data_IF_108580762806
#
_entry.id   IF_108580762806
#
_cell.length_a   1.000
_cell.length_b   1.000
_cell.length_c   1.000
_cell.angle_alpha   90.00
_cell.angle_beta   90.00
_cell.angle_gamma   90.00
#
_symmetry.space_group_name_H-M   'P 1'
#
loop_
_entity.id
_entity.type
_entity.pdbx_description
1 polymer ?
#
# COMPACT_ATOMS: atom_id res chain seq x y z
N UNK A 1 10.35 9.31 13.88
CA UNK A 1 10.63 8.87 12.73
C UNK A 1 11.50 7.86 12.80
N UNK A 2 10.88 7.03 11.91
CA UNK A 2 11.44 6.30 11.36
C UNK A 2 12.43 6.19 9.80
N UNK A 3 14.19 6.44 10.01
CA UNK A 3 15.11 6.73 9.38
C UNK A 3 14.69 5.95 7.78
N UNK A 4 14.43 6.52 7.03
CA UNK A 4 13.97 5.85 5.39
C UNK A 4 15.17 6.02 4.53
N UNK A 5 15.81 4.50 4.42
CA UNK A 5 16.92 4.32 3.32
C UNK A 5 16.43 3.93 1.95
N UNK A 6 16.62 5.13 0.67
CA UNK A 6 16.33 4.86 -0.28
C UNK A 6 16.91 5.15 -1.44
N UNK A 7 17.28 3.54 -1.84
CA UNK A 7 17.72 3.01 -3.14
C UNK A 7 17.30 3.44 -4.25
N UNK A 8 17.62 4.40 -4.87
CA UNK A 8 16.73 4.82 -6.50
C UNK A 8 17.51 5.29 -7.43
N UNK A 9 16.26 5.02 -8.56
CA UNK A 9 17.54 5.61 -10.10
C UNK A 9 18.62 5.13 -10.63
N UNK A 10 19.35 3.76 -9.67
CA UNK A 10 20.38 3.41 -10.30
C UNK A 10 20.77 2.19 -11.59
N UNK A 11 21.84 1.77 -11.61
CA UNK A 11 21.90 0.91 -12.97
C UNK A 11 23.15 0.19 -12.07
N UNK A 12 22.39 -0.89 -11.73
CA UNK A 12 23.66 -2.05 -11.14
C UNK A 12 23.15 -3.51 -11.72
N UNK A 13 24.66 -3.60 -11.90
CA UNK A 13 25.26 -4.55 -12.88
C UNK A 13 26.32 -5.19 -12.77
N UNK A 14 26.66 -6.35 -13.57
CA UNK A 14 27.33 -7.58 -13.54
C UNK A 14 28.04 -7.78 -11.82
N UNK A 15 27.35 -7.85 -11.21
CA UNK A 15 27.89 -8.46 -10.09
C UNK A 15 27.72 -9.64 -9.77
N UNK A 16 28.56 -10.61 -10.82
CA UNK A 16 28.61 -11.89 -10.68
C UNK A 16 30.04 -12.41 -9.55
N UNK A 17 29.60 -13.71 -8.99
CA UNK A 17 30.88 -13.96 -8.29
C UNK A 17 31.31 -15.48 -8.89
N UNK A 18 32.87 -15.52 -8.50
CA UNK A 18 33.49 -16.80 -7.96
C UNK A 18 32.85 -16.61 -6.50
N UNK A 19 31.88 -16.39 -6.03
CA UNK A 19 30.87 -16.33 -4.58
C UNK A 19 30.03 -15.44 -4.00
N UNK A 20 30.22 -14.17 -3.51
CA UNK A 20 28.87 -13.84 -2.62
C UNK A 20 28.18 -12.59 -3.66
N UNK A 21 28.59 -11.87 -4.54
CA UNK A 21 28.08 -11.48 -5.69
C UNK A 21 26.15 -11.10 -5.22
N UNK A 22 26.31 -9.54 -5.13
CA UNK A 22 24.94 -9.58 -4.85
C UNK A 22 25.25 -7.42 -5.57
N UNK A 23 23.57 -7.62 -5.84
CA UNK A 23 23.86 -5.74 -5.83
C UNK A 23 23.59 -5.11 -5.10
N UNK A 24 22.07 -5.47 -4.53
CA UNK A 24 21.73 -4.47 -2.89
C UNK A 24 22.44 -5.34 -2.02
N UNK A 25 22.86 -5.41 -0.61
CA UNK A 25 22.52 -5.96 0.61
C UNK A 25 21.87 -5.16 1.43
N UNK A 26 20.91 -5.78 1.98
CA UNK A 26 20.15 -5.37 3.50
C UNK A 26 20.97 -5.99 4.49
N UNK A 27 21.48 -5.32 5.26
CA UNK A 27 22.25 -5.63 7.03
C UNK A 27 21.15 -5.53 7.78
N UNK A 28 21.35 -5.87 9.06
CA UNK A 28 20.69 -5.70 9.94
C UNK A 28 20.22 -4.10 10.56
N UNK A 29 19.21 -3.65 10.92
CA UNK A 29 19.23 -2.28 11.34
C UNK A 29 17.29 -1.92 11.32
N UNK A 30 17.12 -1.25 12.32
CA UNK A 30 15.91 -0.80 12.25
C UNK A 30 14.91 0.20 11.48
N UNK A 31 16.25 0.61 10.64
CA UNK A 31 15.19 1.08 9.38
C UNK A 31 14.78 0.33 8.39
N UNK A 32 13.38 1.15 7.28
CA UNK A 32 12.77 0.26 6.33
C UNK A 32 13.83 1.00 4.92
N UNK A 33 14.87 0.03 4.47
CA UNK A 33 14.80 0.21 3.11
C UNK A 33 13.83 -0.01 2.25
N UNK A 34 14.35 1.30 1.25
CA UNK A 34 13.24 1.08 -0.38
C UNK A 34 14.29 1.22 -1.30
N UNK A 35 13.90 -0.14 -1.92
CA UNK A 35 14.52 -0.57 -2.74
C UNK A 35 13.80 0.21 -4.19
N UNK A 36 13.83 1.32 -5.10
CA UNK A 36 12.85 1.55 -6.01
C UNK A 36 13.32 2.51 -7.49
N UNK A 37 12.77 2.08 -8.57
CA UNK A 37 13.67 2.57 -9.70
C UNK A 37 14.82 2.34 -10.34
N UNK A 38 15.23 1.32 -10.18
CA UNK A 38 16.56 0.88 -10.51
C UNK A 38 16.51 -0.26 -11.32
N UNK A 39 17.71 -0.40 -12.37
CA UNK A 39 17.66 -1.30 -13.18
C UNK A 39 18.96 -1.90 -12.55
N UNK A 40 18.35 -3.33 -12.23
CA UNK A 40 19.82 -4.58 -11.98
C UNK A 40 19.89 -5.75 -13.69
N UNK A 41 21.35 -5.83 -13.55
CA UNK A 41 21.26 -6.79 -15.09
C UNK A 41 22.70 -7.31 -14.48
N UNK A 42 22.59 -9.02 -14.97
CA UNK A 42 23.45 -9.67 -14.80
C UNK A 42 24.30 -9.87 -13.21
N UNK A 43 23.10 -9.71 -12.48
CA UNK A 43 23.93 -9.66 -10.86
C UNK A 43 23.45 -11.54 -10.77
N UNK A 44 24.04 -11.91 -9.82
CA UNK A 44 23.96 -13.73 -9.35
C UNK A 44 22.76 -13.56 -8.23
N UNK A 45 22.80 -12.49 -7.44
CA UNK A 45 21.45 -11.81 -6.32
C UNK A 45 21.20 -10.50 -6.67
N UNK A 46 20.24 -9.93 -7.50
CA UNK A 46 20.09 -8.34 -7.12
C UNK A 46 19.72 -7.84 -5.89
N UNK A 47 19.15 -8.16 -5.44
CA UNK A 47 19.17 -8.12 -3.70
C UNK A 47 18.84 -8.71 -3.23
N UNK A 48 20.01 -8.70 -1.73
CA UNK A 48 19.83 -9.97 -0.70
C UNK A 48 19.99 -9.28 0.41
N UNK A 49 19.04 -10.11 1.11
CA UNK A 49 18.80 -9.86 2.56
C UNK A 49 19.56 -10.66 3.75
N UNK A 50 20.20 -10.11 4.85
CA UNK A 50 20.96 -11.38 5.91
C UNK A 50 20.22 -12.11 6.49
N UNK A 51 18.46 -12.05 6.51
CA UNK A 51 17.39 -12.57 8.01
C UNK A 51 16.74 -11.44 8.99
N UNK A 52 17.88 -10.88 9.24
CA UNK A 52 17.41 -9.84 10.58
C UNK A 52 16.24 -8.95 10.47
N UNK A 53 16.19 -8.33 9.20
CA UNK A 53 15.50 -6.73 9.02
C UNK A 53 14.61 -7.01 8.10
N UNK A 54 13.21 -6.41 7.31
CA UNK A 54 12.89 -6.14 6.34
C UNK A 54 12.94 -5.20 5.38
N UNK A 55 12.77 -5.35 4.41
CA UNK A 55 12.93 -4.18 2.62
C UNK A 55 11.62 -4.41 2.18
N UNK A 56 11.82 -3.21 1.36
CA UNK A 56 10.06 -2.50 0.27
C UNK A 56 11.57 -3.28 -1.44
N UNK A 57 10.89 -3.35 -1.79
CA UNK A 57 11.39 -3.69 -3.72
C UNK A 57 10.22 -3.49 -4.45
N UNK A 58 10.30 -2.52 -5.16
CA UNK A 58 9.13 -1.80 -6.13
C UNK A 58 9.84 -0.93 -7.27
N UNK A 59 8.83 -0.94 -8.45
CA UNK A 59 8.99 -0.21 -9.35
C UNK A 59 10.49 -0.52 -10.03
N UNK A 60 11.66 -1.53 -9.50
CA UNK A 60 12.54 -1.72 -10.65
C UNK A 60 12.68 -2.44 -11.57
N UNK A 61 13.60 -2.85 -11.95
CA UNK A 61 13.48 -3.56 -13.69
C UNK A 61 14.41 -4.44 -13.62
N UNK A 62 14.31 -5.94 -13.09
CA UNK A 62 15.37 -7.25 -13.12
C UNK A 62 15.42 -7.78 -14.86
N UNK A 63 16.63 -7.53 -15.26
CA UNK A 63 17.71 -7.97 -16.20
C UNK A 63 18.15 -9.42 -16.04
N UNK A 64 17.57 -10.95 -15.79
CA UNK A 64 18.38 -12.10 -15.72
C UNK A 64 19.28 -11.67 -16.82
N UNK A 65 20.58 -12.02 -17.15
CA UNK A 65 21.09 -11.88 -18.02
C UNK A 65 21.51 -13.36 -18.43
N UNK A 66 21.73 -14.11 -19.91
CA UNK A 66 22.27 -14.56 -19.97
C UNK A 66 23.54 -15.44 -19.29
N UNK A 67 23.50 -16.23 -18.68
CA UNK A 67 24.83 -16.83 -17.83
C UNK A 67 24.79 -18.21 -18.93
N UNK A 68 26.49 -18.22 -18.89
CA UNK A 68 26.80 -19.59 -19.30
C UNK A 68 27.34 -20.07 -18.43
N UNK A 69 26.15 -21.88 -18.99
CA UNK A 69 26.24 -22.45 -17.53
C UNK A 69 27.20 -22.65 -16.15
N UNK A 70 28.16 -22.24 -16.18
CA UNK A 70 29.46 -21.90 -14.75
C UNK A 70 28.88 -21.13 -13.79
N UNK A 71 28.67 -19.60 -13.92
CA UNK A 71 28.21 -19.08 -13.20
C UNK A 71 26.95 -18.66 -12.49
N UNK A 72 26.11 -19.51 -12.94
CA UNK A 72 24.99 -19.63 -12.78
C UNK A 72 24.01 -18.74 -12.12
N UNK A 73 23.29 -18.04 -12.68
CA UNK A 73 22.17 -16.89 -11.95
C UNK A 73 21.62 -17.86 -10.89
N UNK A 74 21.07 -17.22 -9.75
CA UNK A 74 20.66 -17.40 -8.73
C UNK A 74 19.08 -16.81 -8.35
N UNK A 75 18.33 -16.62 -7.61
CA UNK A 75 17.29 -16.07 -7.38
C UNK A 75 17.59 -14.35 -7.24
N UNK A 76 16.41 -13.59 -8.08
CA UNK A 76 17.07 -11.81 -8.53
C UNK A 76 17.00 -11.32 -6.52
N UNK A 77 15.61 -12.06 -6.49
CA UNK A 77 15.49 -11.18 -4.41
C UNK A 77 15.64 -12.52 -3.85
N UNK A 78 16.66 -12.22 -2.89
CA UNK A 78 16.65 -12.95 -1.94
C UNK A 78 17.37 -12.64 -0.84
N UNK A 79 16.40 -13.70 0.50
CA UNK A 79 16.63 -13.19 1.62
C UNK A 79 17.24 -14.64 2.52
N UNK A 80 17.90 -14.62 3.02
CA UNK A 80 18.95 -15.18 3.92
C UNK A 80 18.09 -15.98 5.03
N UNK A 81 18.36 -16.33 5.93
CA UNK A 81 18.14 -16.95 7.27
C UNK A 81 19.12 -16.20 8.09
N UNK A 82 18.90 -16.11 9.43
CA UNK A 82 20.22 -15.86 10.05
C UNK A 82 20.69 -16.27 10.68
N UNK A 83 20.82 -17.76 10.26
CA UNK A 83 21.75 -18.47 10.81
C UNK A 83 22.48 -19.68 9.57
N UNK A 84 23.55 -20.00 9.55
CA UNK A 84 24.50 -20.80 8.38
C UNK A 84 23.70 -21.87 8.59
N UNK A 85 22.62 -22.61 9.79
CA UNK A 85 22.42 -23.75 9.25
C UNK A 85 20.99 -24.46 8.73
N UNK A 86 21.10 -22.84 7.73
CA UNK A 86 19.93 -22.90 6.95
C UNK A 86 19.65 -23.43 5.44
N UNK A 87 20.83 -24.10 5.41
CA UNK A 87 20.29 -25.01 4.32
C UNK A 87 19.65 -26.92 4.36
N UNK A 88 19.20 -26.82 5.61
CA UNK A 88 18.72 -28.61 5.98
C UNK A 88 17.66 -28.30 7.27
N UNK A 89 17.29 -27.20 7.87
CA UNK A 89 16.72 -27.55 8.76
C UNK A 89 15.04 -26.27 8.72
N UNK A 90 15.32 -25.07 7.89
CA UNK A 90 14.17 -24.25 7.39
C UNK A 90 13.16 -23.80 8.59
N UNK A 91 13.35 -23.51 9.78
CA UNK A 91 13.32 -22.91 11.03
C UNK A 91 13.41 -21.83 11.07
N UNK A 92 14.15 -21.15 10.52
CA UNK A 92 15.41 -20.45 10.73
C UNK A 92 14.62 -18.93 10.49
N UNK A 93 14.73 -17.98 11.16
CA UNK A 93 13.70 -16.36 10.56
C UNK A 93 14.67 -15.79 9.18
N UNK A 94 13.95 -15.26 8.38
CA UNK A 94 13.85 -14.83 6.83
C UNK A 94 13.64 -13.73 6.74
N UNK A 95 14.18 -12.47 7.99
CA UNK A 95 13.71 -11.24 7.77
C UNK A 95 12.51 -10.99 8.79
N UNK A 96 12.03 -9.91 8.72
CA UNK A 96 11.06 -9.27 9.36
C UNK A 96 10.01 -8.91 8.36
N UNK A 97 9.75 -8.55 7.04
CA UNK A 97 9.15 -8.62 6.05
C UNK A 97 9.60 -8.63 4.73
N UNK A 98 9.24 -9.18 3.62
CA UNK A 98 9.46 -8.97 2.23
C UNK A 98 8.32 -8.27 1.75
N UNK A 99 8.67 -7.32 0.97
CA UNK A 99 7.68 -6.77 0.39
C UNK A 99 8.19 -6.75 -1.45
N UNK A 100 7.68 -6.76 -2.29
CA UNK A 100 8.30 -7.24 -3.27
C UNK A 100 7.41 -6.48 -4.44
N UNK A 101 6.94 -5.34 -5.08
CA UNK A 101 5.75 -4.82 -6.04
C UNK A 101 5.89 -4.07 -6.87
N UNK A 102 4.96 -4.54 -8.07
CA UNK A 102 5.32 -3.68 -9.57
C UNK A 102 6.86 -3.44 -10.01
N UNK A 103 7.64 -4.34 -10.05
CA UNK A 103 8.54 -4.60 -10.22
C UNK A 103 8.24 -5.65 -12.12
N UNK A 104 9.40 -5.03 -12.60
CA UNK A 104 9.71 -6.05 -14.09
C UNK A 104 10.42 -6.90 -13.65
N UNK A 105 10.60 -8.26 -14.33
CA UNK A 105 11.64 -9.11 -14.05
C UNK A 105 11.63 -9.67 -15.79
N UNK A 106 12.82 -9.35 -16.23
CA UNK A 106 12.83 -9.64 -17.62
C UNK A 106 13.93 -11.35 -17.21
N UNK A 107 12.98 -12.43 -17.76
CA UNK A 107 14.36 -13.51 -17.22
C UNK A 107 13.96 -14.36 -18.53
N UNK A 108 15.56 -14.51 -19.57
CA UNK A 108 16.03 -15.54 -20.62
C UNK A 108 15.40 -17.08 -20.48
N UNK A 109 15.31 -17.26 -21.15
CA UNK A 109 15.10 -18.82 -21.34
C UNK A 109 16.34 -19.76 -21.41
N UNK A 110 16.27 -20.31 -20.29
CA UNK A 110 17.72 -21.25 -19.88
C UNK A 110 18.87 -20.25 -18.64
N UNK A 111 18.19 -18.93 -17.79
CA UNK A 111 18.66 -19.39 -17.03
C UNK A 111 18.65 -19.87 -15.96
N UNK A 112 19.71 -20.98 -16.07
CA UNK A 112 19.55 -21.89 -15.02
C UNK A 112 20.51 -22.17 -13.34
N UNK A 113 19.89 -21.65 -12.52
CA UNK A 113 21.07 -22.54 -11.78
C UNK A 113 22.33 -23.07 -11.82
N UNK A 114 23.21 -23.10 -11.18
CA UNK A 114 25.16 -24.22 -11.49
C UNK A 114 24.41 -25.55 -11.70
N UNK A 115 23.07 -26.24 -11.08
CA UNK A 115 23.03 -27.77 -10.99
C UNK A 115 22.00 -27.62 -12.06
N UNK A 116 21.56 -27.03 -13.11
CA UNK A 116 20.43 -27.12 -13.96
C UNK A 116 19.11 -26.87 -13.99
N UNK A 117 18.95 -26.08 -12.88
CA UNK A 117 17.95 -26.09 -12.38
C UNK A 117 16.94 -24.35 -12.79
N UNK A 118 15.85 -23.80 -13.52
CA UNK A 118 15.73 -22.48 -13.56
C UNK A 118 15.89 -21.56 -12.28
N UNK A 119 16.27 -20.61 -12.49
CA UNK A 119 16.38 -19.57 -11.38
C UNK A 119 15.00 -19.17 -10.77
N UNK A 120 14.83 -19.03 -10.09
CA UNK A 120 13.62 -18.30 -9.36
C UNK A 120 13.53 -16.68 -9.41
N UNK A 121 12.65 -15.76 -9.35
CA UNK A 121 12.64 -14.42 -9.19
C UNK A 121 12.67 -13.97 -8.01
N UNK A 122 12.48 -15.58 -6.75
CA UNK A 122 12.52 -14.70 -5.29
C UNK A 122 12.78 -16.08 -4.71
N UNK A 123 14.13 -16.15 -3.57
CA UNK A 123 14.44 -16.93 -2.73
C UNK A 123 14.59 -16.83 -1.20
N UNK A 124 13.85 -17.38 -0.21
CA UNK A 124 13.55 -17.28 1.00
C UNK A 124 13.66 -18.33 2.07
N UNK A 125 14.92 -18.12 2.71
CA UNK A 125 15.25 -19.34 2.72
C UNK A 125 15.31 -19.41 4.22
N UNK A 126 14.32 -19.74 5.03
CA UNK A 126 13.84 -19.44 6.55
C UNK A 126 12.27 -19.04 6.19
N UNK A 127 11.79 -18.56 7.44
CA UNK A 127 10.40 -17.96 7.71
C UNK A 127 10.18 -16.52 7.66
N UNK A 128 9.75 -15.65 7.16
CA UNK A 128 9.71 -13.97 7.86
C UNK A 128 8.80 -14.22 9.08
N UNK A 129 9.48 -13.11 9.84
CA UNK A 129 8.59 -13.14 11.44
C UNK A 129 7.50 -12.47 11.59
N UNK A 130 6.79 -11.66 10.12
CA UNK A 130 5.47 -10.97 9.66
C UNK A 130 4.80 -10.90 8.78
N UNK A 131 5.91 -10.96 7.43
CA UNK A 131 5.01 -11.03 6.20
C UNK A 131 6.09 -11.46 4.82
N UNK A 132 5.53 -12.14 3.72
CA UNK A 132 6.16 -12.01 2.38
C UNK A 132 5.19 -11.69 1.75
N UNK A 133 5.38 -10.19 0.78
CA UNK A 133 4.11 -10.11 -0.11
C UNK A 133 5.15 -10.02 -1.26
N UNK A 134 4.52 -10.52 -2.05
CA UNK A 134 4.52 -10.21 -4.21
C UNK A 134 3.28 -9.68 -4.58
N UNK A 135 3.44 -8.82 -4.91
CA UNK A 135 2.06 -8.31 -5.96
C UNK A 135 2.44 -7.83 -6.62
N UNK A 136 1.56 -7.00 -8.06
CA UNK A 136 1.33 -6.60 -9.48
C UNK A 136 2.71 -6.45 -9.89
N UNK A 137 3.27 -7.28 -9.98
CA UNK A 137 5.09 -7.72 -10.32
C UNK A 137 4.63 -8.25 -12.12
N UNK A 138 5.41 -7.90 -12.94
CA UNK A 138 5.30 -8.22 -14.32
C UNK A 138 6.75 -9.08 -14.30
N UNK A 139 6.56 -10.22 -14.63
CA UNK A 139 8.14 -11.36 -15.31
C UNK A 139 7.58 -12.00 -16.62
N UNK A 140 8.40 -11.42 -17.33
CA UNK A 140 8.58 -11.67 -19.00
C UNK A 140 10.03 -12.79 -18.92
N UNK A 141 9.58 -13.83 -19.90
CA UNK A 141 10.75 -14.30 -20.61
C UNK A 141 10.89 -13.99 -21.66
N UNK A 142 12.27 -13.42 -22.23
CA UNK A 142 12.80 -13.05 -23.43
C UNK A 142 12.42 -13.84 -25.22
N UNK A 143 11.60 -14.78 -24.81
CA UNK A 143 10.97 -15.82 -25.35
C UNK A 143 9.63 -15.33 -26.14
N UNK A 144 9.19 -14.15 -25.74
CA UNK A 144 7.97 -13.17 -26.03
C UNK A 144 6.39 -14.60 -26.11
N UNK A 145 6.61 -15.45 -25.26
CA UNK A 145 5.12 -16.07 -24.98
C UNK A 145 4.83 -15.83 -23.28
N UNK A 146 3.24 -15.74 -23.57
CA UNK A 146 1.92 -15.50 -22.99
C UNK A 146 1.39 -16.17 -22.12
N UNK A 147 1.44 -15.91 -20.95
CA UNK A 147 0.70 -17.09 -19.45
C UNK A 147 -0.58 -16.33 -19.02
N UNK A 148 -1.35 -16.85 -19.20
CA UNK A 148 -2.84 -16.26 -18.64
C UNK A 148 -3.12 -16.49 -16.78
N UNK A 149 -3.33 -15.39 -16.03
CA UNK A 149 -3.44 -15.33 -14.64
C UNK A 149 -3.93 -16.38 -13.78
N UNK A 150 -4.69 -17.03 -14.04
CA UNK A 150 -5.39 -18.09 -12.90
C UNK A 150 -4.64 -19.10 -12.81
N UNK A 151 -4.42 -19.69 -11.26
CA UNK A 151 -4.05 -20.30 -10.87
C UNK A 151 -2.01 -20.52 -10.31
N UNK A 152 -1.81 -20.23 -9.42
CA UNK A 152 -0.46 -20.86 -8.37
C UNK A 152 -0.73 -22.27 -7.64
N UNK A 153 0.21 -23.14 -7.97
CA UNK A 153 -0.23 -23.94 -7.34
C UNK A 153 1.20 -24.16 -6.84
N UNK A 154 1.13 -24.40 -5.68
CA UNK A 154 2.53 -24.80 -4.67
C UNK A 154 2.65 -26.21 -5.03
N UNK A 155 3.60 -26.14 -5.73
CA UNK A 155 4.64 -27.78 -6.05
C UNK A 155 5.95 -27.74 -5.23
N UNK A 156 5.94 -29.07 -4.41
CA UNK A 156 7.23 -29.35 -3.77
C UNK A 156 8.17 -30.02 -4.67
N UNK A 157 9.02 -29.39 -5.47
CA UNK A 157 9.87 -29.48 -6.96
C UNK A 157 10.57 -31.15 -6.09
N UNK A 158 10.46 -32.48 -6.76
CA UNK A 158 10.86 -33.62 -6.17
C UNK A 158 12.56 -33.86 -7.17
N UNK A 159 13.18 -32.87 -6.77
CA UNK A 159 14.36 -33.02 -7.04
C UNK A 159 15.67 -32.63 -6.00
N UNK A 160 15.07 -31.22 -5.63
CA UNK A 160 15.78 -30.46 -4.46
C UNK A 160 15.18 -30.15 -2.62
N UNK A 161 13.87 -30.99 -2.78
CA UNK A 161 13.22 -30.83 -1.47
C UNK A 161 12.92 -29.34 -1.66
N UNK A 162 12.64 -28.36 -2.29
CA UNK A 162 12.02 -27.16 -1.77
C UNK A 162 10.65 -26.73 -2.14
N UNK A 163 9.95 -25.92 -1.52
CA UNK A 163 8.29 -25.74 -1.73
C UNK A 163 8.44 -24.13 -2.34
N UNK A 164 7.90 -24.33 -3.75
CA UNK A 164 8.30 -23.64 -4.68
C UNK A 164 6.31 -23.61 -5.48
N UNK A 165 6.17 -21.82 -5.33
CA UNK A 165 4.75 -21.27 -6.22
C UNK A 165 5.20 -21.55 -7.45
N UNK A 166 4.20 -22.60 -7.87
CA UNK A 166 4.46 -22.68 -9.91
C UNK A 166 3.25 -22.01 -10.22
N UNK A 167 3.15 -21.40 -11.53
CA UNK A 167 2.29 -21.02 -12.14
C UNK A 167 2.29 -21.95 -13.65
N UNK A 168 1.22 -22.75 -13.89
CA UNK A 168 1.73 -23.83 -14.86
C UNK A 168 0.88 -23.65 -16.43
N UNK A 169 1.74 -23.00 -17.15
CA UNK A 169 0.75 -23.04 -18.58
C UNK A 169 0.63 -24.39 -19.15
N UNK A 170 -0.93 -24.90 -19.09
CA UNK A 170 -1.07 -25.96 -19.77
C UNK A 170 -1.24 -25.58 -21.40
N UNK A 171 -0.77 -26.78 -22.00
CA UNK A 171 -1.30 -26.94 -23.84
C UNK A 171 -1.78 -28.12 -23.54
N UNK A 172 -3.31 -28.50 -24.11
CA UNK A 172 -3.69 -30.17 -24.11
C UNK A 172 -3.69 -30.69 -23.07
N UNK A 173 -3.54 -29.93 -22.12
CA UNK A 173 -3.89 -31.10 -20.80
C UNK A 173 -1.90 -31.07 -20.01
N UNK A 174 -1.13 -30.82 -21.05
CA UNK A 174 0.55 -31.27 -20.64
C UNK A 174 1.15 -29.98 -20.38
N UNK A 175 1.63 -29.36 -18.99
CA UNK A 175 2.61 -28.66 -18.49
C UNK A 175 3.57 -27.99 -19.69
N UNK A 176 3.79 -26.71 -19.88
CA UNK A 176 4.79 -26.82 -21.32
C UNK A 176 5.51 -25.45 -20.70
N UNK A 177 5.54 -24.45 -19.70
CA UNK A 177 6.79 -23.41 -19.87
C UNK A 177 6.35 -23.30 -17.92
N UNK A 178 7.18 -22.75 -17.47
CA UNK A 178 7.44 -22.13 -16.23
C UNK A 178 8.23 -20.77 -15.33
N UNK A 179 7.39 -20.57 -14.58
CA UNK A 179 8.44 -19.36 -13.44
C UNK A 179 8.16 -19.70 -12.19
N UNK A 180 8.85 -19.76 -11.19
CA UNK A 180 9.31 -20.13 -9.97
C UNK A 180 9.39 -18.93 -8.60
N UNK A 181 8.44 -19.30 -7.54
CA UNK A 181 9.28 -18.85 -6.29
C UNK A 181 9.35 -19.68 -5.18
N UNK A 182 10.00 -19.78 -4.87
CA UNK A 182 10.90 -20.77 -3.83
C UNK A 182 11.06 -20.78 -2.22
N UNK A 183 10.67 -21.38 -1.99
CA UNK A 183 11.17 -21.74 -0.24
C UNK A 183 11.81 -23.05 0.15
N UNK A 184 12.80 -22.76 1.24
CA UNK A 184 13.28 -24.09 1.35
C UNK A 184 12.51 -24.90 2.77
N UNK A 185 12.10 -26.34 2.68
CA UNK A 185 10.96 -27.19 3.19
C UNK A 185 11.33 -27.56 4.63
N UNK A 186 10.91 -27.54 6.13
CA UNK A 186 10.87 -28.85 7.21
C UNK A 186 9.83 -28.95 7.32
N UNK A 187 8.71 -28.08 7.34
CA UNK A 187 7.33 -27.94 8.22
C UNK A 187 6.11 -26.98 7.08
N UNK A 188 5.11 -27.72 7.26
CA UNK A 188 3.83 -27.36 6.82
C UNK A 188 3.18 -26.20 7.18
N UNK A 189 3.99 -24.84 8.11
CA UNK A 189 3.91 -24.03 8.58
C UNK A 189 5.16 -22.68 7.74
N UNK A 190 5.72 -22.95 7.35
CA UNK A 190 6.54 -22.17 6.40
C UNK A 190 5.98 -21.05 5.70
N UNK A 191 4.98 -21.88 4.80
CA UNK A 191 4.27 -21.17 3.84
C UNK A 191 3.01 -20.26 4.69
N UNK A 192 2.32 -19.96 5.59
CA UNK A 192 1.44 -19.16 6.13
C UNK A 192 2.62 -17.93 6.22
N UNK A 193 1.89 -16.71 5.72
CA UNK A 193 2.52 -15.26 5.56
C UNK A 193 3.09 -15.12 4.26
N UNK A 194 3.24 -16.04 2.97
CA UNK A 194 3.64 -15.93 1.52
C UNK A 194 2.71 -15.31 0.92
N UNK A 195 1.78 -14.41 0.63
CA UNK A 195 0.97 -13.32 0.00
C UNK A 195 1.53 -13.69 -1.66
N UNK A 196 1.10 -13.75 -2.49
CA UNK A 196 1.02 -13.77 -3.76
C UNK A 196 -0.02 -12.82 -4.71
N UNK A 197 -0.39 -12.04 -5.35
CA UNK A 197 -1.51 -11.06 -5.55
C UNK A 197 -1.51 -10.25 -6.94
N UNK A 198 -1.91 -10.36 -7.99
CA UNK A 198 -2.08 -9.70 -9.02
C UNK A 198 -0.95 -9.59 -9.73
N UNK A 199 0.25 -10.27 -9.67
CA UNK A 199 1.27 -10.94 -10.66
C UNK A 199 0.91 -11.27 -11.79
N UNK A 200 1.68 -10.42 -12.48
CA UNK A 200 1.14 -10.53 -14.34
C UNK A 200 2.37 -11.67 -14.76
N UNK A 201 2.50 -12.25 -15.37
CA UNK A 201 3.44 -12.94 -16.32
C UNK A 201 3.49 -13.00 -18.17
N UNK A 202 4.50 -12.82 -18.41
CA UNK A 202 4.06 -12.78 -19.78
C UNK A 202 4.28 -11.18 -20.46
N UNK A 203 4.54 -10.54 -19.64
CA UNK A 203 4.58 -8.86 -20.01
C UNK A 203 6.20 -8.62 -18.92
N UNK A 204 7.11 -7.94 -19.71
CA UNK A 204 8.24 -6.94 -18.87
C UNK A 204 7.73 -5.55 -18.71
N UNK A 205 6.77 -5.40 -19.67
CA UNK A 205 6.60 -3.63 -19.46
C UNK A 205 4.83 -3.93 -19.33
N UNK A 206 4.85 -2.82 -18.43
CA UNK A 206 3.43 -2.28 -17.66
C UNK A 206 3.14 -2.72 -16.39
N UNK A 207 4.02 -3.10 -15.48
CA UNK A 207 3.97 -3.48 -14.20
C UNK A 207 4.29 -2.37 -13.25
N UNK A 208 5.07 -1.33 -14.36
CA UNK A 208 5.09 0.29 -13.81
C UNK A 208 3.81 0.43 -13.83
N UNK A 209 3.30 0.25 -12.58
CA UNK A 209 2.24 1.65 -12.44
C UNK A 209 2.98 2.52 -13.09
N UNK A 210 1.79 3.54 -14.33
CA UNK A 210 2.00 4.85 -14.60
C UNK A 210 2.70 5.63 -13.55
N UNK A 211 3.79 6.36 -13.02
CA UNK A 211 3.84 7.39 -12.43
C UNK A 211 2.74 8.15 -12.13
N UNK A 212 1.74 7.46 -10.77
CA UNK A 212 0.85 8.39 -10.42
C UNK A 212 1.21 9.74 -9.75
N UNK A 213 0.06 10.77 -10.46
CA UNK A 213 0.42 11.96 -9.88
C UNK A 213 0.19 12.76 -8.75
N UNK A 214 0.94 13.19 -8.10
CA UNK A 214 0.41 14.14 -6.62
C UNK A 214 0.74 12.86 -5.70
N UNK A 215 -0.33 12.81 -5.00
CA UNK A 215 0.17 12.11 -3.40
C UNK A 215 -0.45 10.49 -3.29
N UNK A 216 -1.74 10.46 -4.16
CA UNK A 216 -1.62 8.81 -3.80
C UNK A 216 -1.96 8.26 -5.60
N UNK A 217 -2.39 7.15 -5.96
CA UNK A 217 -2.44 6.64 -7.20
C UNK A 217 -3.97 6.17 -7.26
N UNK A 218 -4.78 6.45 -6.62
CA UNK A 218 -6.28 5.73 -6.97
C UNK A 218 -6.94 6.65 -6.95
N UNK A 219 -6.85 8.37 -6.77
CA UNK A 219 -7.16 9.70 -7.09
C UNK A 219 -6.79 10.18 -8.70
N UNK A 220 -5.80 9.64 -9.22
CA UNK A 220 -5.55 9.84 -10.99
C UNK A 220 -7.29 9.98 -11.49
N UNK A 221 -6.83 10.76 -11.69
CA UNK A 221 -8.47 11.16 -13.15
C UNK A 221 -9.68 11.12 -12.24
N UNK A 222 -9.63 11.50 -11.16
CA UNK A 222 -10.35 11.39 -9.88
C UNK A 222 -11.40 13.13 -9.93
N UNK A 223 -12.52 13.95 -10.24
CA UNK A 223 -12.74 15.13 -10.11
C UNK A 223 -12.28 15.79 -8.94
N UNK A 224 -11.71 15.71 -7.95
CA UNK A 224 -11.13 16.29 -6.53
C UNK A 224 -9.59 15.65 -6.34
N UNK A 225 -9.23 15.26 -7.25
CA UNK A 225 -8.07 15.12 -7.35
C UNK A 225 -6.68 16.16 -6.54
N UNK A 226 -7.24 17.48 -6.89
CA UNK A 226 -6.59 18.40 -6.82
C UNK A 226 -6.65 18.94 -5.09
N UNK A 227 -8.20 18.69 -4.79
CA UNK A 227 -8.19 18.86 -3.60
C UNK A 227 -7.48 17.96 -2.42
N UNK A 228 -7.43 16.56 -3.20
CA UNK A 228 -7.17 15.24 -2.10
C UNK A 228 -5.40 15.42 -1.95
N UNK A 229 -4.91 16.00 -2.75
CA UNK A 229 -3.28 16.45 -2.87
C UNK A 229 -3.17 17.28 -2.10
N UNK A 230 -3.91 18.29 -1.91
CA UNK A 230 -3.47 19.66 -1.19
C UNK A 230 -3.90 19.03 0.25
N UNK A 231 -4.17 18.65 0.63
CA UNK A 231 -4.68 18.31 1.92
C UNK A 231 -3.60 17.11 2.27
N UNK A 232 -2.75 16.33 1.24
CA UNK A 232 -2.03 15.67 1.37
C UNK A 232 -0.44 16.40 1.63
N UNK A 233 -0.52 17.43 1.13
CA UNK A 233 0.67 18.19 1.16
C UNK A 233 0.36 18.93 2.66
N UNK A 234 -0.61 19.35 3.06
CA UNK A 234 -0.62 20.01 4.23
C UNK A 234 -0.70 18.95 5.33
N UNK A 235 -0.44 17.70 5.50
CA UNK A 235 -0.33 16.49 6.33
C UNK A 235 -1.61 16.13 6.90
N UNK A 236 -2.69 16.73 6.24
CA UNK A 236 -4.41 16.37 6.93
C UNK A 236 -4.73 15.50 6.84
N UNK A 237 -4.55 14.85 5.35
CA UNK A 237 -4.95 13.62 5.34
C UNK A 237 -3.62 12.29 5.00
N UNK A 238 -3.71 10.96 4.73
CA UNK A 238 -2.43 10.01 4.60
C UNK A 238 -2.92 9.12 3.96
N UNK A 239 -4.06 8.96 3.27
CA UNK A 239 -4.66 7.84 2.46
C UNK A 239 -5.31 6.77 3.91
N UNK A 240 -5.74 5.57 2.39
CA UNK A 240 -6.33 4.50 3.62
C UNK A 240 -5.24 3.34 3.05
N UNK A 241 -4.21 2.83 2.28
CA UNK A 241 -3.58 2.47 2.20
C UNK A 241 -1.89 3.13 2.13
N UNK A 242 -1.11 2.83 2.78
CA UNK A 242 0.30 2.97 1.97
C UNK A 242 0.88 2.15 1.14
N UNK A 243 0.16 1.11 0.99
CA UNK A 243 1.15 -0.31 -0.12
C UNK A 243 -0.01 -1.03 -0.63
N UNK A 244 0.50 -1.78 -2.14
CA UNK A 244 1.22 -1.44 -2.76
C UNK A 244 1.89 -0.32 -2.80
N UNK A 245 0.61 0.96 -3.73
CA UNK A 245 1.08 2.15 -3.92
C UNK A 245 -0.03 3.29 -2.62
N UNK A 246 0.41 4.25 -2.17
CA UNK A 246 -0.14 5.47 -1.31
C UNK A 246 -1.50 5.54 -1.88
N UNK A 247 -2.65 5.29 -1.53
CA UNK A 247 -4.18 5.20 -1.82
C UNK A 247 -5.08 6.35 -1.04
N UNK A 248 -5.77 7.10 -1.66
CA UNK A 248 -6.64 7.59 -1.00
C UNK A 248 -8.02 6.99 -0.12
N UNK A 249 -8.19 6.03 -1.80
CA UNK A 249 -9.50 5.33 -1.20
C UNK A 249 -10.93 6.38 -1.67
N UNK A 250 -11.16 7.66 -2.79
CA UNK A 250 -11.55 8.63 -2.93
C UNK A 250 -13.25 8.49 -2.50
N UNK A 251 -13.39 7.06 -3.04
CA UNK A 251 -15.28 6.37 -2.95
C UNK A 251 -15.89 6.23 -1.43
N UNK A 252 -14.58 5.64 -0.77
CA UNK A 252 -15.24 4.76 0.78
C UNK A 252 -15.36 5.83 1.41
N UNK A 253 -16.61 5.49 2.48
CA UNK A 253 -17.09 6.49 3.18
C UNK A 253 -16.33 6.86 4.03
N UNK A 254 -16.39 8.23 4.59
CA UNK A 254 -15.77 8.75 5.83
C UNK A 254 -16.67 8.27 7.38
N UNK A 255 -15.67 8.05 8.17
CA UNK A 255 -15.84 7.86 9.34
C UNK A 255 -16.23 9.22 10.07
N UNK A 256 -16.75 9.29 11.63
CA UNK A 256 -17.09 10.52 12.06
C UNK A 256 -15.45 10.72 13.11
N UNK A 257 -14.64 9.70 13.26
CA UNK A 257 -13.41 9.88 13.70
C UNK A 257 -12.32 10.48 12.72
N UNK A 258 -12.91 9.57 11.58
CA UNK A 258 -11.92 10.53 10.19
C UNK A 258 -12.19 11.54 10.19
N UNK A 259 -13.47 12.04 9.81
CA UNK A 259 -14.12 13.81 9.77
C UNK A 259 -13.50 14.27 10.99
N UNK A 260 -13.61 13.99 11.83
CA UNK A 260 -12.62 14.85 13.29
C UNK A 260 -11.48 15.23 12.67
N UNK A 261 -10.67 13.89 12.78
CA UNK A 261 -9.39 14.34 12.30
C UNK A 261 -8.87 15.06 10.97
N UNK A 262 -9.53 14.77 10.23
CA UNK A 262 -9.52 16.13 9.00
C UNK A 262 -9.82 17.44 9.18
N UNK A 263 -10.85 17.78 10.33
CA UNK A 263 -11.35 19.08 10.68
C UNK A 263 -10.40 19.46 11.82
N UNK A 264 -9.68 19.04 12.56
CA UNK A 264 -8.90 19.26 14.23
C UNK A 264 -7.07 19.58 13.18
N UNK A 265 -6.99 18.71 12.12
CA UNK A 265 -5.86 19.12 11.53
C UNK A 265 -5.73 20.28 10.30
N UNK A 266 -6.86 20.46 9.63
CA UNK A 266 -7.36 21.67 8.85
C UNK A 266 -7.48 22.60 9.97
N UNK A 267 -7.85 22.57 10.67
CA UNK A 267 -8.24 24.41 11.37
C UNK A 267 -7.38 24.41 12.92
N UNK A 268 -6.23 23.34 13.02
CA UNK A 268 -5.33 23.63 13.74
C UNK A 268 -5.79 23.53 15.39
N UNK A 269 -6.47 22.85 15.23
CA UNK A 269 -7.31 22.69 17.00
C UNK A 269 -6.58 21.92 18.31
N UNK A 270 -6.50 22.37 19.08
CA UNK A 270 -5.78 21.93 20.17
C UNK A 270 -5.58 20.36 20.80
N UNK A 271 -5.17 19.46 20.17
CA UNK A 271 -5.78 18.02 20.78
C UNK A 271 -5.09 17.96 21.95
N UNK A 272 -5.52 18.34 23.52
CA UNK A 272 -5.39 18.23 24.52
C UNK A 272 -6.22 17.14 24.67
N UNK A 273 -5.59 16.53 25.61
CA UNK A 273 -6.28 15.05 26.15
C UNK A 273 -7.82 15.75 27.48
N UNK A 274 -8.32 15.01 27.53
CA UNK A 274 -9.83 14.21 27.93
C UNK A 274 -10.48 13.16 28.41
N UNK A 275 -11.62 12.88 27.97
CA UNK A 275 -12.13 11.83 28.55
C UNK A 275 -13.65 12.08 28.58
N UNK A 276 -14.63 13.11 27.59
CA UNK A 276 -15.76 13.34 27.55
C UNK A 276 -16.39 12.01 27.11
N UNK A 277 -16.09 11.37 25.96
CA UNK A 277 -16.73 10.28 25.80
C UNK A 277 -16.22 9.04 26.24
N UNK A 278 -17.09 7.72 26.72
CA UNK A 278 -16.89 6.56 26.92
C UNK A 278 -16.60 5.58 25.46
N UNK A 279 -16.66 5.47 24.73
CA UNK A 279 -16.51 4.90 23.63
C UNK A 279 -15.41 5.50 22.60
N UNK A 280 -14.56 5.97 22.79
CA UNK A 280 -13.65 6.65 22.73
C UNK A 280 -11.93 6.01 22.97
N UNK A 281 -12.04 6.01 24.80
CA UNK A 281 -11.06 5.67 25.37
C UNK A 281 -10.15 4.88 24.41
N UNK A 282 -8.47 4.56 24.11
CA UNK A 282 -7.77 3.85 23.79
C UNK A 282 -7.98 3.67 22.35
N UNK A 283 -8.67 4.26 21.15
CA UNK A 283 -8.90 5.02 20.44
C UNK A 283 -8.09 5.56 19.61
N UNK A 284 -7.53 5.45 18.22
CA UNK A 284 -6.99 6.42 17.78
C UNK A 284 -7.41 7.51 17.52
N UNK A 285 -9.02 7.66 17.59
CA UNK A 285 -9.48 9.22 17.24
C UNK A 285 -9.83 9.94 18.27
N UNK A 286 -9.71 9.18 19.35
CA UNK A 286 -9.72 9.84 21.08
C UNK A 286 -9.40 11.43 21.27
N UNK A 287 -8.63 11.78 20.94
CA UNK A 287 -7.31 12.77 20.92
C UNK A 287 -8.18 13.96 20.08
N UNK A 288 -8.56 13.59 18.71
CA UNK A 288 -9.73 14.61 17.75
C UNK A 288 -10.94 14.91 18.09
N UNK A 289 -11.54 13.43 19.08
CA UNK A 289 -13.22 13.71 19.09
C UNK A 289 -12.78 14.54 20.15
N UNK A 290 -12.31 14.49 21.52
CA UNK A 290 -11.75 15.23 22.56
C UNK A 290 -12.02 16.58 22.24
N UNK A 291 -11.10 16.79 21.39
CA UNK A 291 -10.73 18.34 20.74
C UNK A 291 -11.97 19.09 20.31
N UNK A 292 -12.80 18.62 19.79
CA UNK A 292 -13.72 18.65 18.63
C UNK A 292 -14.99 19.12 20.04
N UNK A 293 -14.66 18.49 20.54
CA UNK A 293 -15.87 18.33 22.34
C UNK A 293 -15.69 19.68 23.01
N UNK A 294 -14.58 20.25 23.09
CA UNK A 294 -13.57 21.24 24.04
C UNK A 294 -14.09 22.20 22.86
N UNK A 295 -13.62 22.22 21.40
CA UNK A 295 -13.67 23.57 20.68
C UNK A 295 -15.51 23.31 20.58
N UNK A 296 -16.25 22.90 20.85
CA UNK A 296 -17.34 23.20 21.20
C UNK A 296 -18.17 22.86 19.73
N UNK A 297 -17.29 22.07 18.61
CA UNK A 297 -17.64 21.65 17.33
C UNK A 297 -18.48 20.07 17.52
N UNK A 298 -18.19 19.60 18.33
CA UNK A 298 -19.16 18.33 19.07
C UNK A 298 -20.04 18.59 19.95
N UNK A 299 -21.32 17.47 20.23
CA UNK A 299 -21.26 16.77 21.31
C UNK A 299 -21.72 15.82 22.16
N UNK A 300 -21.40 14.68 20.74
CA UNK A 300 -21.29 13.73 20.67
C UNK A 300 -22.99 13.31 19.93
N UNK A 301 -22.94 12.00 19.74
CA UNK A 301 -24.51 11.24 19.13
C UNK A 301 -25.51 11.06 20.03
N UNK A 302 -24.98 10.70 21.28
CA UNK A 302 -25.73 10.73 22.49
C UNK A 302 -24.67 11.50 23.84
N UNK A 303 -25.57 11.13 24.90
CA UNK A 303 -24.34 11.45 26.50
C UNK A 303 -23.71 10.40 26.70
N UNK A 304 -22.37 11.38 26.35
CA UNK A 304 -20.45 10.60 26.20
C UNK A 304 -20.52 9.37 25.19
N UNK A 305 -21.07 9.76 23.80
CA UNK A 305 -20.90 8.66 22.71
C UNK A 305 -20.92 9.37 21.55
N UNK A 306 -19.08 9.48 21.10
CA UNK A 306 -19.14 10.21 20.24
C UNK A 306 -19.32 9.01 18.54
N UNK A 307 -19.05 7.68 18.67
CA UNK A 307 -19.45 6.70 17.55
C UNK A 307 -18.50 7.06 16.58
N UNK A 308 -16.97 7.10 16.68
CA UNK A 308 -15.81 7.84 15.67
C UNK A 308 -15.96 6.60 14.59
N UNK A 309 -16.31 5.12 14.94
CA UNK A 309 -16.21 4.33 13.50
C UNK A 309 -17.40 4.47 13.23
N UNK A 310 -18.69 4.76 13.08
CA UNK A 310 -19.81 5.15 12.44
C UNK A 310 -19.37 5.91 11.40
N UNK A 311 -20.06 5.79 9.84
CA UNK A 311 -19.78 6.29 8.50
C UNK A 311 -20.49 8.23 9.01
N UNK A 312 -20.18 9.05 8.63
CA UNK A 312 -20.69 10.34 8.61
C UNK A 312 -21.72 11.04 7.25
N UNK A 313 -22.68 11.63 7.75
CA UNK A 313 -23.58 11.92 6.58
C UNK A 313 -22.60 13.33 6.13
N UNK A 314 -23.37 14.22 5.15
CA UNK A 314 -23.26 15.39 4.48
C UNK A 314 -23.38 16.29 5.67
N UNK A 315 -24.56 16.26 6.31
CA UNK A 315 -25.08 17.00 7.08
C UNK A 315 -23.85 17.05 8.59
N UNK A 316 -23.47 15.78 9.11
CA UNK A 316 -22.62 15.54 9.95
C UNK A 316 -21.17 16.43 9.44
N UNK A 317 -20.67 16.12 8.83
CA UNK A 317 -19.50 17.12 7.98
C UNK A 317 -19.65 18.16 8.30
N UNK A 318 -20.74 18.78 7.69
CA UNK A 318 -20.60 20.62 7.48
C UNK A 318 -20.94 20.90 8.87
N UNK A 319 -21.33 20.08 9.53
CA UNK A 319 -21.84 21.03 11.18
C UNK A 319 -20.40 21.10 11.69
N UNK A 320 -19.48 20.07 11.76
CA UNK A 320 -18.46 20.36 12.34
C UNK A 320 -17.53 21.50 11.99
N UNK A 321 -17.72 21.65 10.24
CA UNK A 321 -16.75 22.81 9.38
C UNK A 321 -17.41 24.09 9.96
N UNK A 322 -18.87 23.75 10.03
CA UNK A 322 -19.20 25.37 10.50
C UNK A 322 -19.06 25.81 11.71
N UNK A 323 -19.37 24.71 12.73
CA UNK A 323 -18.70 25.50 13.86
C UNK A 323 -17.65 25.15 14.57
N UNK A 324 -16.67 24.66 13.70
CA UNK A 324 -14.92 24.81 13.86
C UNK A 324 -14.74 26.37 13.37
N UNK A 325 -15.49 27.00 12.31
CA UNK A 325 -14.92 28.34 11.70
C UNK A 325 -16.27 29.42 12.15
N UNK A 326 -16.65 29.30 13.11
CA UNK A 326 -18.11 29.88 13.77
C UNK A 326 -18.85 30.72 12.48
N UNK A 327 -18.90 30.08 11.89
CA UNK A 327 -19.64 30.30 10.37
C UNK A 327 -20.40 31.15 10.81
N UNK A 328 -20.64 32.90 10.00
CA UNK A 328 -21.42 33.77 9.86
C UNK A 328 -23.53 33.20 9.92
N UNK A 329 -24.05 33.73 10.39
CA UNK A 329 -25.65 33.33 10.16
C UNK A 329 -26.27 33.43 8.95
N UNK A 330 -27.01 33.10 8.44
CA UNK A 330 -27.22 33.72 6.78
C UNK A 330 -28.81 33.59 6.96
N UNK A 331 -29.56 34.76 6.77
CA UNK A 331 -31.38 34.67 6.43
C UNK A 331 -31.90 33.95 5.14
N UNK A 332 -31.17 33.57 4.68
CA UNK A 332 -31.44 32.73 3.45
C UNK A 332 -31.30 31.25 3.10
N UNK A 333 -32.48 30.74 3.06
CA UNK A 333 -32.71 29.69 2.55
C UNK A 333 -31.88 28.96 1.48
N UNK A 334 -31.23 27.95 1.24
CA UNK A 334 -30.80 27.47 0.00
C UNK A 334 -30.90 26.14 -0.27
N UNK A 335 -31.67 25.64 0.01
CA UNK A 335 -32.10 24.13 0.19
C UNK A 335 -33.48 23.78 0.25
N UNK A 336 -34.12 23.01 -0.72
CA UNK A 336 -35.44 22.39 -0.14
C UNK A 336 -35.24 21.28 0.63
N UNK A 337 -34.42 20.76 0.61
CA UNK A 337 -34.44 19.41 1.30
C UNK A 337 -33.82 19.25 3.53
N UNK A 338 -33.19 20.51 3.76
CA UNK A 338 -32.98 20.43 4.30
C UNK A 338 -33.86 21.08 6.11
N UNK A 339 -34.85 21.52 5.68
CA UNK A 339 -36.48 21.91 6.28
C UNK A 339 -36.54 20.87 7.38
N UNK A 340 -36.45 21.38 8.68
CA UNK A 340 -36.72 20.96 10.19
C UNK A 340 -35.33 19.75 10.54
N UNK A 341 -34.22 19.76 9.68
CA UNK A 341 -33.21 18.79 10.10
C UNK A 341 -32.07 20.03 11.06
N UNK A 342 -31.72 19.00 11.88
CA UNK A 342 -30.13 19.73 12.77
C UNK A 342 -29.34 20.44 12.16
N UNK A 343 -29.21 19.92 10.88
CA UNK A 343 -28.38 20.59 10.22
C UNK A 343 -28.23 21.37 9.09
N UNK A 344 -29.89 22.35 8.64
CA UNK A 344 -30.01 23.38 8.12
C UNK A 344 -29.58 24.39 8.07
N UNK A 345 -29.24 25.24 9.55
CA UNK A 345 -28.76 26.45 9.86
C UNK A 345 -27.52 26.16 9.27
N UNK A 346 -26.49 25.02 9.56
CA UNK A 346 -25.14 24.82 9.40
C UNK A 346 -24.93 24.82 7.94
N UNK A 347 -25.83 23.81 6.88
CA UNK A 347 -26.04 24.13 5.59
C UNK A 347 -26.26 25.11 4.78
N UNK A 348 -26.71 25.85 5.05
CA UNK A 348 -27.58 27.62 4.83
C UNK A 348 -26.14 28.18 4.90
N UNK A 349 -25.46 28.13 6.34
CA UNK A 349 -23.89 28.98 6.32
C UNK A 349 -22.62 28.65 5.60
N UNK A 350 -23.05 27.48 5.17
CA UNK A 350 -21.74 26.80 4.49
C UNK A 350 -21.94 27.37 3.52
N UNK A 351 -22.98 27.21 2.77
CA UNK A 351 -23.57 27.76 1.42
C UNK A 351 -23.30 28.82 1.50
N UNK A 352 -23.56 29.96 2.05
CA UNK A 352 -23.00 31.27 1.97
C UNK A 352 -21.72 31.21 1.79
N UNK A 353 -20.62 30.43 2.34
CA UNK A 353 -19.57 30.66 2.59
C UNK A 353 -18.84 30.37 1.77
N UNK A 354 -19.51 29.68 0.67
CA UNK A 354 -18.99 29.07 -0.27
C UNK A 354 -18.23 27.41 -0.60
N UNK A 355 -18.61 27.10 1.18
CA UNK A 355 -17.90 25.50 1.21
C UNK A 355 -18.56 24.53 0.58
N UNK A 356 -20.04 24.76 0.10
CA UNK A 356 -20.88 23.57 -0.44
C UNK A 356 -21.50 24.47 -1.88
N UNK A 357 -21.94 23.73 -2.66
CA UNK A 357 -23.03 24.07 -3.57
C UNK A 357 -23.94 22.96 -3.18
N UNK A 358 -24.10 22.03 -2.76
CA UNK A 358 -25.38 20.86 -2.83
C UNK A 358 -25.46 19.72 -3.63
N UNK A 359 -25.85 18.62 -3.61
CA UNK A 359 -26.13 17.45 -4.52
C UNK A 359 -26.94 18.16 -6.33
N UNK A 360 -27.62 19.34 -5.63
CA UNK A 360 -28.39 19.81 -7.19
C UNK A 360 -28.06 21.64 -7.06
N UNK A 361 -28.62 22.43 -7.16
CA UNK A 361 -28.77 23.88 -7.11
C UNK A 361 -29.92 23.88 -5.98
N UNK A 362 -30.77 23.09 -6.01
CA UNK A 362 -31.55 23.62 -4.23
C UNK A 362 -31.82 22.34 -3.25
N UNK A 363 -31.27 21.14 -3.37
CA UNK A 363 -30.45 20.27 -2.72
C UNK A 363 -29.40 20.18 -2.01
N UNK A 364 -29.65 20.13 -0.63
CA UNK A 364 -27.81 20.22 0.35
C UNK A 364 -27.85 18.21 0.20
N UNK A 365 -28.45 17.29 0.20
CA UNK A 365 -28.47 16.00 0.58
C UNK A 365 -27.61 15.49 1.81
N UNK A 366 -28.52 16.65 2.60
CA UNK A 366 -27.68 15.93 3.92
C UNK A 366 -27.49 14.77 4.58
N UNK A 367 -28.89 13.80 4.26
CA UNK A 367 -28.94 12.91 5.05
C UNK A 367 -27.77 11.28 4.24
N UNK A 368 -27.48 11.80 3.44
CA UNK A 368 -26.66 11.24 2.63
C UNK A 368 -25.08 11.06 3.05
N UNK A 369 -24.53 9.53 3.31
CA UNK A 369 -23.19 9.23 4.04
C UNK A 369 -22.38 9.63 2.72
N UNK A 370 -21.25 10.89 3.31
CA UNK A 370 -20.25 11.34 2.76
C UNK A 370 -19.38 10.40 2.63
N UNK A 371 -18.44 10.53 1.07
CA UNK A 371 -17.19 9.57 0.69
C UNK A 371 -15.74 10.56 1.09
N UNK A 372 -14.80 9.91 1.29
CA UNK A 372 -13.62 10.96 1.71
C UNK A 372 -13.10 11.77 0.89
N UNK A 373 -13.53 11.99 -0.39
CA UNK A 373 -13.13 12.65 -1.96
C UNK A 373 -14.12 14.14 -1.43
N UNK A 374 -15.64 13.82 -1.06
CA UNK A 374 -16.37 15.03 -1.07
C UNK A 374 -15.89 15.71 0.52
N UNK A 375 -15.59 14.76 1.23
CA UNK A 375 -15.19 15.32 2.62
C UNK A 375 -13.99 16.33 2.46
N UNK A 376 -12.58 15.90 1.73
CA UNK A 376 -11.72 16.67 1.41
C UNK A 376 -11.78 17.95 0.65
N UNK A 377 -12.77 17.62 -0.65
CA UNK A 377 -13.44 18.82 -1.11
C UNK A 377 -13.96 20.14 -0.26
N UNK A 378 -15.16 19.50 0.71
CA UNK A 378 -15.54 20.27 1.61
C UNK A 378 -14.72 21.05 2.75
N UNK A 379 -13.47 20.69 2.80
CA UNK A 379 -12.41 20.62 4.18
C UNK A 379 -11.42 21.51 3.13
N UNK A 380 -10.95 21.64 2.02
CA UNK A 380 -10.10 22.37 1.34
C UNK A 380 -11.01 23.84 0.88
N UNK A 381 -12.22 23.36 0.29
CA UNK A 381 -13.03 25.17 0.63
C UNK A 381 -13.48 25.60 1.49
N UNK A 382 -13.26 25.35 2.88
CA UNK A 382 -13.30 25.76 4.54
C UNK A 382 -11.78 26.19 4.68
N UNK A 383 -10.84 25.54 4.11
CA UNK A 383 -9.22 26.74 4.76
C UNK A 383 -8.83 27.71 3.50
N UNK A 384 -9.76 27.83 2.18
CA UNK A 384 -9.82 28.75 1.34
C UNK A 384 -10.60 30.22 2.16
#
# INVERSE_FOLDING_TARGET
SLDQVVIRENAIYNNIRYGLGYGVVVDSGDGIPIIEYNIFDRNRHSIAGNGYGGYIVRHNTFFAGLFGNSDGMMAQIDMHGVTERTLLNGDDQAGTFIHVYANDFAIPQGSLMPWGVEAPIAGIRGVPSESAVFELNCVARTDGEWVEQSTMTAHSSKQTGQNCYQKAKYRNGEVVREAWLCSTPTHGSAMEGIVLRDNKMGQATGCRGEPFEGAFADDDGHSLEPEIDRLAEMGIVSGCSKFPEPRFCPDQNVTRGQAAAMIVKAFDIPRQGGNYFDDDDGRWFERYADALYRAGVTTGTAPRRFDGYEVATRGTVITFISRALDLPPTSRDYFTDDNGTWWEDHANRARAAGIVNGCSSTRFCGSRIASRAETAAMVVRAID
#
